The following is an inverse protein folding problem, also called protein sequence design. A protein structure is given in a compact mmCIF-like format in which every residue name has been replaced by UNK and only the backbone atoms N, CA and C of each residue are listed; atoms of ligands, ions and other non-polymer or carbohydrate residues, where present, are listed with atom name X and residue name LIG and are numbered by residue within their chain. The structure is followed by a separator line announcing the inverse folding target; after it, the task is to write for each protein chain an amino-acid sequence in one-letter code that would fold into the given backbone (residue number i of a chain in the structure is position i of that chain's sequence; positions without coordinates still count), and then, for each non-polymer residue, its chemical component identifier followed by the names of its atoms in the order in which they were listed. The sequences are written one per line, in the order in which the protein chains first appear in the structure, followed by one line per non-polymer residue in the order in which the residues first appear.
data_IF_044891255410
#
_entry.id   IF_044891255410
#
_cell.length_a   1.000
_cell.length_b   1.000
_cell.length_c   1.000
_cell.angle_alpha   90.00
_cell.angle_beta   90.00
_cell.angle_gamma   90.00
#
_symmetry.space_group_name_H-M   'P 1'
#
loop_
_entity.id
_entity.type
_entity.pdbx_description
1 polymer ?
#
# COMPACT_ATOMS: atom_id res chain seq x y z
N UNK A 1 58.63 18.98 75.73
CA UNK A 1 58.18 19.74 74.98
C UNK A 1 58.73 19.46 73.34
N UNK A 2 58.14 18.36 72.28
CA UNK A 2 58.92 18.20 71.50
C UNK A 2 57.38 18.19 70.33
N UNK A 3 58.14 19.16 69.74
CA UNK A 3 57.20 20.01 68.76
C UNK A 3 57.44 19.25 67.54
N UNK A 4 56.20 19.31 66.52
CA UNK A 4 55.95 19.04 65.14
C UNK A 4 57.25 19.25 64.52
N UNK A 5 57.69 17.45 63.87
CA UNK A 5 58.00 17.52 62.79
C UNK A 5 56.87 16.71 61.71
N UNK A 6 56.06 17.26 61.61
CA UNK A 6 54.73 17.04 60.17
C UNK A 6 55.97 16.61 59.22
N UNK A 7 56.61 15.75 59.21
CA UNK A 7 57.37 15.20 58.27
C UNK A 7 55.84 15.43 56.59
N UNK A 8 56.58 15.50 55.54
CA UNK A 8 55.37 15.81 53.88
C UNK A 8 54.84 14.32 54.18
N UNK A 9 55.40 13.20 54.53
CA UNK A 9 54.71 11.79 54.28
C UNK A 9 53.71 12.66 55.22
N UNK A 10 53.12 12.77 56.35
CA UNK A 10 52.16 12.82 57.69
C UNK A 10 51.31 13.73 56.71
N UNK A 11 51.25 14.96 56.11
CA UNK A 11 51.20 15.88 55.35
C UNK A 11 50.14 15.30 54.33
N UNK A 12 50.77 14.83 53.51
CA UNK A 12 50.27 13.73 52.14
C UNK A 12 49.43 12.81 52.50
N UNK A 13 49.75 12.01 53.64
CA UNK A 13 48.87 10.76 54.07
C UNK A 13 48.67 11.02 55.84
N UNK A 14 47.38 11.81 55.92
CA UNK A 14 47.44 12.11 57.35
C UNK A 14 46.90 10.88 58.27
N UNK A 15 46.59 9.57 57.21
CA UNK A 15 46.05 8.39 57.84
C UNK A 15 47.18 7.65 58.47
N UNK A 16 48.61 7.75 58.17
CA UNK A 16 49.46 7.52 58.88
C UNK A 16 49.85 8.38 60.01
N UNK A 17 49.45 9.16 60.37
CA UNK A 17 50.07 10.14 61.52
C UNK A 17 49.38 9.15 62.85
N UNK A 18 49.39 8.37 62.89
CA UNK A 18 48.73 7.98 63.99
C UNK A 18 49.51 6.22 64.92
N UNK A 19 50.85 6.13 64.11
CA UNK A 19 50.97 4.47 63.60
C UNK A 19 52.59 4.74 64.26
N UNK A 20 52.80 4.26 64.69
CA UNK A 20 54.45 4.29 65.62
C UNK A 20 55.56 4.48 64.48
N UNK A 21 56.49 4.85 65.08
CA UNK A 21 57.75 4.53 64.23
C UNK A 21 58.16 2.74 63.96
N UNK A 22 58.19 2.40 64.72
CA UNK A 22 58.20 0.46 64.64
C UNK A 22 57.59 -0.06 63.71
N UNK A 23 56.00 0.48 63.49
CA UNK A 23 55.31 0.30 63.05
C UNK A 23 55.11 0.48 61.67
N UNK A 24 55.81 1.89 61.03
CA UNK A 24 56.12 2.29 59.82
C UNK A 24 57.03 1.16 59.54
N UNK A 25 58.20 1.42 60.13
CA UNK A 25 59.42 0.37 60.13
C UNK A 25 58.98 -1.13 59.31
N UNK A 26 58.26 -1.40 60.11
CA UNK A 26 57.39 -3.19 59.78
C UNK A 26 56.49 -3.02 58.35
N UNK A 27 55.86 -2.04 58.35
CA UNK A 27 55.09 -1.83 57.35
C UNK A 27 56.26 -1.66 56.14
N UNK A 28 57.08 -1.13 56.18
CA UNK A 28 58.27 -1.59 55.18
C UNK A 28 58.67 -3.01 55.09
N UNK A 29 58.87 -3.43 55.86
CA UNK A 29 59.70 -4.63 55.98
C UNK A 29 58.76 -5.84 55.76
N UNK A 30 57.58 -6.15 56.17
CA UNK A 30 56.25 -6.62 55.59
C UNK A 30 55.21 -6.31 54.98
N UNK A 31 55.26 -6.86 53.47
CA UNK A 31 54.65 -6.73 52.72
C UNK A 31 52.84 -7.05 53.44
N UNK A 32 52.48 -8.07 53.65
CA UNK A 32 51.04 -8.32 53.78
C UNK A 32 50.66 -7.44 55.28
N UNK A 33 51.55 -7.25 56.28
CA UNK A 33 50.88 -6.00 56.84
C UNK A 33 51.22 -4.58 56.56
N UNK A 34 51.41 -4.64 55.37
CA UNK A 34 51.41 -2.99 54.55
C UNK A 34 49.98 -2.88 53.65
N UNK A 35 49.58 -4.32 52.49
CA UNK A 35 48.19 -4.56 52.42
C UNK A 35 47.57 -4.63 52.78
N UNK A 36 47.50 -5.12 54.48
CA UNK A 36 46.66 -5.27 55.40
C UNK A 36 45.92 -3.25 55.66
N UNK A 37 47.03 -3.05 56.25
CA UNK A 37 46.72 -1.24 56.55
C UNK A 37 46.26 -1.03 55.52
N UNK A 38 47.01 -0.83 54.23
CA UNK A 38 46.16 -0.41 52.75
C UNK A 38 45.18 -0.26 52.36
N UNK A 39 44.21 -1.69 52.87
CA UNK A 39 42.80 -2.18 52.39
C UNK A 39 42.43 -1.89 53.37
N UNK A 40 43.05 -1.43 54.74
CA UNK A 40 41.87 -1.01 55.87
C UNK A 40 41.92 0.88 55.68
N UNK A 41 41.93 1.22 54.47
CA UNK A 41 42.19 2.67 54.80
C UNK A 41 41.03 3.72 54.02
N UNK A 42 40.25 3.90 54.59
CA UNK A 42 38.86 4.38 54.25
C UNK A 42 38.86 4.84 52.84
N UNK A 43 39.56 5.40 52.23
CA UNK A 43 39.83 5.98 50.49
C UNK A 43 40.08 4.64 50.20
N UNK A 44 40.38 3.84 50.28
CA UNK A 44 40.62 2.36 49.56
C UNK A 44 39.24 1.41 49.36
N UNK A 45 39.19 1.79 50.37
CA UNK A 45 37.76 0.88 50.79
C UNK A 45 36.72 1.74 49.72
N UNK A 46 36.28 3.00 50.01
CA UNK A 46 35.31 3.51 48.96
C UNK A 46 35.34 3.55 47.97
N UNK A 47 36.59 3.36 47.65
CA UNK A 47 37.46 2.98 46.05
C UNK A 47 37.21 1.98 45.71
N UNK A 48 37.50 0.85 46.60
CA UNK A 48 36.48 -0.49 45.83
C UNK A 48 35.14 -0.89 45.75
N UNK A 49 34.40 -0.04 46.86
CA UNK A 49 32.89 -0.08 47.24
C UNK A 49 32.28 0.48 46.11
N UNK A 50 32.85 1.49 45.64
CA UNK A 50 32.24 2.69 44.59
C UNK A 50 32.64 1.64 42.88
N UNK A 51 33.89 0.92 43.17
CA UNK A 51 34.39 0.22 41.53
C UNK A 51 33.29 -1.39 41.45
N UNK A 52 32.83 -1.81 43.00
CA UNK A 52 32.12 -3.39 42.80
C UNK A 52 30.41 -2.52 42.48
N UNK A 53 30.25 -1.42 42.84
CA UNK A 53 29.05 -0.50 42.48
C UNK A 53 28.90 -0.19 41.00
N UNK A 54 29.81 0.18 40.24
CA UNK A 54 30.19 -0.12 39.03
C UNK A 54 29.96 -1.04 38.39
N UNK A 55 30.55 -1.57 38.84
CA UNK A 55 30.88 -3.61 37.87
C UNK A 55 29.55 -3.93 38.06
N UNK A 56 28.65 -3.74 38.97
CA UNK A 56 27.28 -4.40 39.62
C UNK A 56 26.32 -3.69 38.30
N UNK A 57 26.06 -2.58 38.68
CA UNK A 57 25.56 -1.12 37.56
C UNK A 57 25.88 -1.89 36.10
N UNK A 58 26.82 -2.02 35.91
CA UNK A 58 27.11 -2.36 34.23
C UNK A 58 26.94 -3.78 34.06
N UNK A 59 26.64 -5.01 34.87
CA UNK A 59 26.32 -6.31 34.74
C UNK A 59 25.07 -6.15 34.17
N UNK A 60 24.23 -5.19 35.52
CA UNK A 60 22.61 -5.21 35.29
C UNK A 60 22.08 -4.45 34.15
N UNK A 61 22.90 -3.49 33.59
CA UNK A 61 22.66 -3.16 31.85
C UNK A 61 22.67 -4.15 30.87
N UNK A 62 23.75 -5.01 31.37
CA UNK A 62 24.38 -5.94 30.12
C UNK A 62 23.28 -7.02 29.94
N UNK A 63 22.55 -7.43 31.47
CA UNK A 63 21.77 -8.62 31.69
C UNK A 63 20.17 -7.93 30.79
N UNK A 64 19.86 -6.39 31.22
CA UNK A 64 18.99 -5.89 30.73
C UNK A 64 18.61 -6.13 28.94
N UNK A 65 19.78 -5.67 28.26
CA UNK A 65 20.25 -5.39 27.40
C UNK A 65 19.92 -6.59 26.48
N UNK A 66 20.45 -7.92 26.88
CA UNK A 66 20.40 -9.36 26.30
C UNK A 66 19.20 -9.89 26.57
N UNK A 67 18.17 -9.03 27.59
CA UNK A 67 16.80 -10.13 27.48
C UNK A 67 15.97 -9.07 26.75
N UNK A 68 16.18 -8.22 26.61
CA UNK A 68 15.50 -7.69 25.41
C UNK A 68 15.55 -7.45 23.88
N UNK A 69 17.08 -8.29 23.87
CA UNK A 69 17.58 -8.53 22.56
C UNK A 69 16.60 -9.28 21.55
N UNK A 70 16.11 -10.69 22.45
CA UNK A 70 15.26 -11.44 21.28
C UNK A 70 13.71 -10.94 21.42
N UNK A 71 13.62 -10.57 22.09
CA UNK A 71 11.92 -9.72 21.57
C UNK A 71 12.24 -8.79 20.42
N UNK A 72 13.37 -7.74 20.63
CA UNK A 72 13.91 -6.66 19.67
C UNK A 72 13.79 -7.61 18.15
N UNK A 73 14.22 -8.42 17.92
CA UNK A 73 14.44 -9.26 16.93
C UNK A 73 13.00 -9.59 16.54
N UNK A 74 12.43 -10.65 17.11
CA UNK A 74 10.96 -10.73 17.18
C UNK A 74 10.12 -9.92 16.68
N UNK A 75 9.87 -8.85 17.38
CA UNK A 75 9.30 -7.20 16.72
C UNK A 75 9.70 -6.78 15.51
N UNK A 76 11.13 -7.30 15.22
CA UNK A 76 11.92 -6.43 13.74
C UNK A 76 11.35 -7.64 12.71
N UNK A 77 11.46 -9.03 12.76
CA UNK A 77 10.54 -10.30 12.08
C UNK A 77 9.49 -9.86 11.99
N UNK A 78 8.37 -9.77 12.54
CA UNK A 78 7.06 -9.47 12.75
C UNK A 78 6.88 -8.27 12.23
N UNK A 79 7.27 -6.97 11.74
CA UNK A 79 7.43 -5.83 11.31
C UNK A 79 7.82 -6.23 9.94
N UNK A 80 8.64 -6.38 9.65
CA UNK A 80 9.19 -7.05 8.20
C UNK A 80 8.23 -7.91 7.60
N UNK A 81 7.93 -8.72 8.00
CA UNK A 81 6.75 -9.95 7.55
C UNK A 81 5.59 -9.36 7.30
N UNK A 82 4.52 -8.42 7.94
CA UNK A 82 3.79 -7.50 8.09
C UNK A 82 3.41 -6.49 7.14
N UNK A 83 5.29 -5.60 6.80
CA UNK A 83 5.27 -4.99 5.65
C UNK A 83 5.42 -5.86 4.32
N UNK A 84 6.05 -6.74 4.14
CA UNK A 84 6.37 -7.43 2.95
C UNK A 84 4.52 -7.84 2.33
N UNK A 85 3.43 -8.61 3.53
CA UNK A 85 2.81 -8.88 3.41
C UNK A 85 1.83 -7.50 2.37
N UNK A 86 1.40 -6.30 2.97
CA UNK A 86 1.27 -5.29 2.74
C UNK A 86 1.73 -4.62 1.43
N UNK A 87 3.23 -5.04 1.03
CA UNK A 87 3.30 -4.67 -0.17
C UNK A 87 2.81 -5.87 -1.25
N UNK A 88 2.70 -6.78 -0.85
CA UNK A 88 2.17 -7.91 -1.83
C UNK A 88 0.27 -7.15 -1.51
N UNK A 89 -0.20 -6.94 -0.87
CA UNK A 89 -1.32 -6.56 -0.99
C UNK A 89 -1.75 -5.20 -1.82
N UNK A 90 -0.95 -4.33 -1.77
CA UNK A 90 -0.57 -3.07 -2.52
C UNK A 90 -0.80 -3.55 -4.09
N UNK A 91 0.17 -4.63 -4.14
CA UNK A 91 0.37 -4.75 -5.49
C UNK A 91 -0.74 -5.49 -6.58
N UNK A 92 -1.16 -6.42 -5.75
CA UNK A 92 -2.20 -6.91 -5.87
C UNK A 92 -3.48 -5.78 -6.28
N UNK A 93 -3.87 -5.15 -5.64
CA UNK A 93 -4.95 -4.06 -5.23
C UNK A 93 -5.01 -3.16 -6.59
N UNK A 94 -3.60 -3.03 -7.32
CA UNK A 94 -3.23 -2.30 -8.39
C UNK A 94 -3.33 -2.81 -9.82
N UNK A 95 -3.31 -4.60 -9.28
CA UNK A 95 -3.85 -5.32 -10.61
C UNK A 95 -5.63 -5.31 -10.64
N UNK A 96 -6.05 -5.34 -9.15
CA UNK A 96 -7.77 -5.46 -9.17
C UNK A 96 -8.44 -4.42 -9.72
N UNK A 97 -7.76 -3.22 -8.68
CA UNK A 97 -8.72 -1.81 -9.60
C UNK A 97 -8.24 -1.45 -11.04
N UNK A 98 -7.28 -2.16 -11.92
CA UNK A 98 -7.18 -2.28 -13.40
C UNK A 98 -8.34 -2.59 -14.01
N UNK A 99 -8.53 -3.90 -13.60
CA UNK A 99 -9.56 -4.88 -13.96
C UNK A 99 -10.66 -4.46 -13.65
N UNK A 100 -11.17 -3.68 -12.41
CA UNK A 100 -11.97 -3.33 -12.57
C UNK A 100 -12.53 -1.99 -13.78
N UNK A 101 -11.64 -0.88 -13.38
CA UNK A 101 -11.28 -0.01 -14.17
C UNK A 101 -12.48 -0.40 -16.00
N UNK A 102 -10.98 -1.59 -16.36
CA UNK A 102 -11.16 -1.93 -17.71
C UNK A 102 -12.29 -2.56 -17.80
N UNK A 103 -13.36 -3.06 -16.85
CA UNK A 103 -14.67 -3.67 -16.83
C UNK A 103 -15.71 -2.55 -16.60
N UNK A 104 -15.21 -1.59 -15.88
CA UNK A 104 -16.42 -0.09 -15.50
C UNK A 104 -16.25 0.41 -17.04
N UNK A 105 -14.81 0.54 -17.55
CA UNK A 105 -15.13 1.77 -18.97
C UNK A 105 -16.62 1.28 -19.62
N UNK A 106 -16.37 0.10 -19.94
CA UNK A 106 -17.75 -0.60 -20.80
C UNK A 106 -19.01 -0.30 -20.56
N UNK A 107 -19.70 0.33 -19.41
CA UNK A 107 -20.65 0.73 -18.69
C UNK A 107 -20.10 2.62 -18.21
N UNK A 108 -19.09 3.22 -18.40
CA UNK A 108 -19.33 4.79 -18.09
C UNK A 108 -20.08 4.81 -19.49
N UNK A 109 -21.12 6.15 -19.08
CA UNK A 109 -22.00 6.80 -20.07
C UNK A 109 -21.47 7.49 -20.92
N UNK A 110 -20.28 7.70 -21.35
CA UNK A 110 -19.71 7.79 -22.53
C UNK A 110 -19.49 7.01 -23.79
N UNK A 111 -18.69 5.81 -23.06
CA UNK A 111 -19.02 4.44 -23.72
C UNK A 111 -20.40 4.07 -23.94
N UNK A 112 -21.52 4.28 -23.53
CA UNK A 112 -22.91 3.86 -23.51
C UNK A 112 -23.37 4.43 -24.51
N UNK A 113 -23.41 6.42 -24.86
CA UNK A 113 -23.49 6.90 -25.54
C UNK A 113 -22.84 7.02 -26.81
N UNK A 114 -21.72 6.49 -27.26
CA UNK A 114 -20.81 6.35 -28.15
C UNK A 114 -21.72 4.68 -28.88
N UNK A 115 -21.58 3.90 -27.97
CA UNK A 115 -22.42 2.38 -28.65
C UNK A 115 -23.75 2.52 -28.53
N UNK A 116 -24.88 3.22 -27.88
CA UNK A 116 -25.72 4.06 -28.95
C UNK A 116 -25.64 4.90 -30.25
N UNK A 117 -24.59 5.92 -30.25
CA UNK A 117 -24.64 6.53 -31.56
C UNK A 117 -24.13 5.24 -32.72
N UNK A 118 -23.58 4.60 -32.47
CA UNK A 118 -22.84 3.18 -33.34
C UNK A 118 -24.37 2.44 -33.89
N UNK A 119 -25.01 1.99 -32.64
CA UNK A 119 -26.49 1.67 -33.33
C UNK A 119 -27.27 2.32 -33.74
N UNK A 120 -27.19 3.66 -33.87
CA UNK A 120 -28.38 4.67 -34.75
C UNK A 120 -27.53 4.16 -35.92
N UNK A 121 -26.12 4.31 -36.41
CA UNK A 121 -25.71 4.42 -37.71
C UNK A 121 -26.11 3.36 -37.81
N UNK A 122 -25.56 1.82 -37.74
CA UNK A 122 -25.91 0.77 -38.36
C UNK A 122 -27.47 0.62 -37.95
N UNK A 123 -28.76 1.16 -37.77
CA UNK A 123 -29.93 1.02 -37.71
C UNK A 123 -30.25 1.50 -39.12
N UNK A 124 -29.49 2.86 -39.27
CA UNK A 124 -29.85 3.33 -40.81
C UNK A 124 -29.11 2.84 -41.76
N UNK A 125 -27.90 2.59 -41.99
CA UNK A 125 -27.34 1.75 -42.80
C UNK A 125 -28.59 0.13 -43.38
N UNK A 126 -29.02 -0.41 -41.67
CA UNK A 126 -29.90 -1.87 -42.05
C UNK A 126 -31.30 -1.15 -42.69
N UNK A 127 -31.64 0.06 -42.29
CA UNK A 127 -32.36 0.59 -43.31
C UNK A 127 -32.80 0.68 -45.00
N UNK A 128 -31.73 1.30 -45.19
CA UNK A 128 -31.08 1.97 -46.26
C UNK A 128 -30.65 0.66 -47.63
N UNK A 129 -30.33 -0.66 -46.14
CA UNK A 129 -29.76 -2.26 -47.37
C UNK A 129 -31.55 -2.80 -47.79
N UNK A 130 -32.16 -2.93 -46.29
CA UNK A 130 -33.60 -3.05 -46.75
C UNK A 130 -34.61 -2.55 -47.73
N UNK A 131 -34.42 -1.30 -48.10
CA UNK A 131 -34.74 -0.49 -49.20
C UNK A 131 -34.35 -0.66 -50.56
N UNK A 132 -32.65 -0.68 -50.29
CA UNK A 132 -32.17 -0.96 -51.50
C UNK A 132 -32.19 -2.19 -52.16
N UNK A 133 -31.88 -3.46 -51.54
CA UNK A 133 -32.60 -4.75 -51.66
C UNK A 133 -34.51 -5.04 -52.20
N UNK A 134 -35.58 -4.28 -51.74
CA UNK A 134 -36.32 -4.36 -52.33
C UNK A 134 -36.65 -3.29 -53.48
N UNK A 135 -36.15 -2.73 -54.24
CA UNK A 135 -35.78 -1.89 -54.99
C UNK A 135 -35.35 -2.42 -56.38
N UNK A 136 -33.99 -3.60 -55.66
CA UNK A 136 -33.55 -4.61 -56.76
C UNK A 136 -34.11 -5.45 -56.79
N UNK A 137 -35.15 -5.71 -56.16
CA UNK A 137 -35.91 -7.13 -56.25
C UNK A 137 -37.32 -6.79 -57.15
N UNK A 138 -37.63 -5.87 -56.91
CA UNK A 138 -38.57 -5.30 -57.94
C UNK A 138 -38.17 -5.12 -59.57
N UNK A 139 -36.60 -4.52 -59.71
CA UNK A 139 -36.16 -4.19 -61.03
C UNK A 139 -35.59 -5.78 -61.73
N UNK A 140 -35.32 -6.71 -61.15
CA UNK A 140 -34.88 -7.88 -61.19
C UNK A 140 -36.36 -9.01 -61.86
N UNK A 141 -37.85 -8.18 -61.06
CA UNK A 141 -38.55 -8.85 -61.87
C UNK A 141 -39.82 -8.43 -62.68
N UNK A 142 -39.26 -7.07 -63.34
CA UNK A 142 -39.64 -6.75 -64.48
C UNK A 142 -39.35 -6.85 -65.77
N UNK A 143 -37.53 -7.70 -65.32
CA UNK A 143 -36.41 -7.65 -66.66
C UNK A 143 -36.17 -9.37 -67.12
N UNK A 144 -37.27 -9.97 -66.44
CA UNK A 144 -37.33 -11.17 -66.66
C UNK A 144 -39.16 -11.89 -66.91
N UNK A 145 -38.92 -12.33 -68.32
CA UNK A 145 -40.62 -12.24 -68.73
C UNK A 145 -41.43 -11.22 -69.20
N UNK A 146 -40.76 -11.50 -70.82
CA UNK A 146 -41.89 -11.41 -72.11
C UNK A 146 -43.09 -12.59 -71.67
N UNK A 147 -44.10 -12.59 -70.87
CA UNK A 147 -45.44 -12.76 -71.48
C UNK A 147 -46.75 -12.26 -70.24
N UNK A 148 -47.94 -12.25 -71.17
CA UNK A 148 -48.96 -11.85 -70.41
C UNK A 148 -49.02 -11.95 -69.22
N UNK A 149 -50.04 -10.88 -68.35
CA UNK A 149 -50.67 -10.73 -67.02
C UNK A 149 -50.13 -10.42 -65.73
N UNK A 150 -49.93 -9.32 -65.63
CA UNK A 150 -49.86 -8.39 -64.46
C UNK A 150 -48.96 -9.26 -63.32
N UNK A 151 -47.54 -8.66 -63.69
CA UNK A 151 -46.43 -9.10 -62.38
C UNK A 151 -46.34 -8.03 -61.42
N UNK A 152 -47.63 -7.33 -60.65
CA UNK A 152 -47.53 -6.69 -59.80
C UNK A 152 -46.46 -7.22 -58.65
N UNK A 153 -45.35 -6.94 -58.17
CA UNK A 153 -45.15 -7.44 -56.56
C UNK A 153 -46.21 -8.06 -55.80
N UNK A 154 -46.16 -9.27 -54.95
CA UNK A 154 -47.61 -10.01 -54.62
C UNK A 154 -47.60 -8.51 -53.54
N UNK A 155 -49.18 -8.64 -53.25
CA UNK A 155 -49.17 -7.16 -52.08
C UNK A 155 -48.75 -7.57 -51.01
N UNK A 156 -48.86 -9.40 -50.73
CA UNK A 156 -48.13 -9.31 -49.65
C UNK A 156 -46.30 -9.01 -49.06
N UNK A 157 -45.67 -9.43 -49.97
CA UNK A 157 -44.27 -8.74 -50.26
C UNK A 157 -44.13 -7.08 -50.30
N UNK A 158 -44.96 -6.31 -51.05
CA UNK A 158 -45.41 -4.97 -50.32
C UNK A 158 -45.51 -5.04 -48.74
N UNK A 159 -46.49 -5.17 -48.60
CA UNK A 159 -46.85 -5.42 -47.11
C UNK A 159 -46.21 -5.61 -45.91
N UNK A 160 -45.36 -6.60 -46.07
CA UNK A 160 -44.13 -7.41 -45.41
C UNK A 160 -42.89 -6.53 -45.53
N UNK A 161 -42.28 -5.81 -46.36
CA UNK A 161 -41.93 -4.95 -46.69
C UNK A 161 -41.84 -3.22 -45.76
N UNK A 162 -43.26 -3.04 -46.10
CA UNK A 162 -43.86 -1.86 -45.71
C UNK A 162 -43.67 -2.04 -43.76
N UNK A 163 -44.09 -3.31 -43.26
CA UNK A 163 -44.14 -3.07 -42.31
C UNK A 163 -42.63 -3.20 -41.69
N UNK A 164 -41.77 -4.03 -42.07
CA UNK A 164 -40.32 -4.54 -41.46
C UNK A 164 -39.29 -3.09 -41.55
N UNK A 165 -39.48 -2.28 -42.97
CA UNK A 165 -38.88 -0.89 -42.95
C UNK A 165 -39.56 0.25 -41.68
N UNK A 166 -40.98 0.31 -41.33
CA UNK A 166 -41.84 0.61 -40.48
C UNK A 166 -41.36 0.64 -39.10
N UNK A 167 -41.38 -0.80 -38.91
CA UNK A 167 -40.48 -0.88 -37.68
C UNK A 167 -39.17 -0.45 -37.33
N UNK A 168 -38.01 -1.15 -38.00
CA UNK A 168 -37.00 -0.78 -38.25
C UNK A 168 -36.64 0.84 -38.36
N UNK A 169 -37.71 2.29 -39.27
CA UNK A 169 -37.43 3.56 -39.03
C UNK A 169 -37.78 3.65 -37.72
N UNK A 170 -39.10 3.19 -37.17
CA UNK A 170 -39.27 3.74 -35.49
C UNK A 170 -37.80 3.30 -34.48
N UNK A 171 -37.28 2.26 -34.80
CA UNK A 171 -36.19 2.18 -34.14
C UNK A 171 -35.36 3.25 -34.00
N UNK A 172 -34.66 3.48 -35.16
CA UNK A 172 -33.81 4.10 -35.86
C UNK A 172 -34.22 5.74 -35.08
N UNK A 173 -35.68 6.24 -35.10
CA UNK A 173 -36.12 7.59 -34.52
C UNK A 173 -35.95 7.88 -33.24
N UNK A 174 -36.23 6.27 -32.20
CA UNK A 174 -36.63 6.54 -31.15
C UNK A 174 -34.93 6.53 -30.73
N UNK A 175 -34.11 5.54 -31.24
CA UNK A 175 -32.65 5.81 -30.69
C UNK A 175 -31.84 7.09 -31.07
N UNK A 176 -32.18 7.62 -32.57
CA UNK A 176 -31.72 9.40 -32.49
C UNK A 176 -31.86 10.29 -31.56
N UNK A 177 -33.77 10.32 -31.00
CA UNK A 177 -34.45 11.12 -29.87
C UNK A 177 -33.24 11.06 -29.03
N UNK A 178 -33.08 9.56 -28.24
CA UNK A 178 -32.66 9.22 -26.76
C UNK A 178 -31.13 9.81 -27.16
N UNK A 179 -30.50 9.55 -27.84
CA UNK A 179 -29.22 9.90 -27.72
C UNK A 179 -28.38 11.42 -27.88
N UNK A 180 -29.57 12.39 -28.85
CA UNK A 180 -30.18 13.81 -28.66
C UNK A 180 -30.43 14.02 -27.10
N UNK A 181 -30.66 13.61 -26.05
CA UNK A 181 -31.23 13.87 -24.99
C UNK A 181 -30.28 13.81 -24.01
N UNK A 182 -29.50 12.42 -24.62
CA UNK A 182 -28.41 12.09 -23.84
C UNK A 182 -27.46 13.40 -24.22
N UNK A 183 -27.51 13.21 -25.39
CA UNK A 183 -26.26 14.53 -25.63
C UNK A 183 -26.22 16.56 -25.07
N UNK A 184 -27.90 16.12 -24.47
CA UNK A 184 -27.88 17.56 -24.06
C UNK A 184 -28.18 17.33 -22.80
N UNK A 185 -27.61 16.24 -21.86
CA UNK A 185 -27.95 16.59 -20.22
C UNK A 185 -29.23 16.22 -20.03
N UNK A 186 -30.44 15.97 -20.58
CA UNK A 186 -31.80 15.79 -20.23
C UNK A 186 -31.82 14.04 -19.90
N UNK A 187 -30.95 13.18 -19.58
CA UNK A 187 -30.78 11.77 -19.16
C UNK A 187 -30.75 11.59 -17.62
N UNK A 188 -31.41 11.72 -16.73
CA UNK A 188 -30.87 11.11 -15.44
C UNK A 188 -30.94 9.88 -14.84
N UNK A 189 -29.92 9.57 -15.06
CA UNK A 189 -30.10 8.15 -14.16
C UNK A 189 -30.21 8.10 -12.59
N UNK A 190 -31.23 7.21 -12.84
CA UNK A 190 -31.53 6.97 -11.48
C UNK A 190 -30.52 6.19 -10.25
N UNK A 191 -30.52 6.90 -9.45
CA UNK A 191 -29.62 6.16 -8.08
C UNK A 191 -30.14 5.47 -7.24
N UNK A 192 -30.53 3.97 -7.67
CA UNK A 192 -31.27 2.87 -7.20
C UNK A 192 -30.02 1.72 -6.96
#
# INVERSE_FOLDING_TARGET
MMTDVVTQLIADFPELAHLSRQDLEDLLNDSNYFQAVFNSLPRVKAMYDAQTELGNANASIANNNLALQDRLYQLRSETQDAFNEAKVLEAKWKEVEKEQRDVYQKFTPQFLLMRLRHSVTAQDDASERLATAFVQHQSLSSSSESHSGTSTPSGKQIEDFIKEYKESRKVYHKRVIWSDRWSRGQVEWRDD
#
